data_IF_961921661340
#
_entry.id   IF_961921661340
#
_cell.length_a   1.000
_cell.length_b   1.000
_cell.length_c   1.000
_cell.angle_alpha   90.00
_cell.angle_beta   90.00
_cell.angle_gamma   90.00
#
_symmetry.space_group_name_H-M   'P 1'
#
loop_
_entity.id
_entity.type
_entity.pdbx_description
1 polymer ?
#
# COMPACT_ATOMS: atom_id res chain seq x y z
N UNK A 1 -6.37 14.85 -3.94
CA UNK A 1 -6.37 14.91 -5.32
C UNK A 1 -5.63 13.15 -5.81
N UNK A 2 -5.28 12.00 -5.36
CA UNK A 2 -5.46 11.08 -5.78
C UNK A 2 -7.04 10.42 -5.75
N UNK A 3 -7.51 10.95 -5.13
CA UNK A 3 -9.17 10.47 -5.58
C UNK A 3 -9.75 10.92 -7.01
N UNK A 4 -9.65 12.31 -6.66
CA UNK A 4 -9.96 13.61 -7.92
C UNK A 4 -9.54 12.89 -9.16
N UNK A 5 -8.19 12.59 -9.18
CA UNK A 5 -7.64 11.72 -10.09
C UNK A 5 -7.84 10.59 -10.90
N UNK A 6 -8.46 9.62 -9.73
CA UNK A 6 -9.20 8.49 -10.30
C UNK A 6 -10.49 9.02 -10.89
N UNK A 7 -11.39 9.67 -10.36
CA UNK A 7 -12.49 10.17 -10.67
C UNK A 7 -12.49 10.24 -11.86
N UNK A 8 -11.43 11.19 -12.40
CA UNK A 8 -11.05 11.97 -13.52
C UNK A 8 -10.83 10.89 -14.77
N UNK A 9 -10.25 9.60 -14.06
CA UNK A 9 -10.01 8.46 -15.15
C UNK A 9 -11.43 7.70 -15.40
N UNK A 10 -12.52 8.21 -14.55
CA UNK A 10 -13.98 7.25 -14.71
C UNK A 10 -13.85 5.96 -13.48
N UNK A 11 -12.75 6.14 -12.59
CA UNK A 11 -12.73 5.30 -11.52
C UNK A 11 -12.57 5.27 -10.37
N UNK A 12 -12.45 4.79 -9.23
CA UNK A 12 -12.14 5.17 -7.49
C UNK A 12 -11.09 4.62 -7.18
N UNK A 13 -10.66 4.56 -6.03
CA UNK A 13 -9.72 4.21 -5.06
C UNK A 13 -10.10 2.76 -4.92
N UNK A 14 -9.09 1.85 -4.34
CA UNK A 14 -10.24 0.32 -4.37
C UNK A 14 -10.37 0.38 -2.82
N UNK A 15 -10.84 -0.23 -2.00
CA UNK A 15 -10.79 -0.78 -0.66
C UNK A 15 -9.59 -1.27 -0.58
N UNK A 16 -8.86 -1.13 0.66
CA UNK A 16 -7.79 -2.20 1.18
C UNK A 16 -8.44 -3.69 0.94
N UNK A 17 -9.31 -4.17 1.30
CA UNK A 17 -10.04 -6.23 1.05
C UNK A 17 -9.77 -6.14 -0.61
N UNK A 18 -10.42 -4.85 -1.53
CA UNK A 18 -10.08 -5.29 -2.90
C UNK A 18 -8.75 -5.26 -3.49
N UNK A 19 -7.99 -4.54 -2.95
CA UNK A 19 -6.32 -4.32 -3.61
C UNK A 19 -5.55 -4.97 -2.90
N UNK A 20 -6.07 -5.79 -1.48
CA UNK A 20 -5.03 -6.99 -0.87
C UNK A 20 -5.24 -8.13 -1.70
N UNK A 21 -6.75 -8.43 -2.03
CA UNK A 21 -7.32 -9.64 -3.10
C UNK A 21 -6.42 -9.58 -4.19
N UNK A 22 -6.09 -8.37 -4.97
CA UNK A 22 -5.23 -8.22 -6.08
C UNK A 22 -3.84 -8.31 -6.05
N UNK A 23 -3.29 -8.17 -4.72
CA UNK A 23 -1.96 -8.03 -4.18
C UNK A 23 -1.90 -9.62 -4.37
N UNK A 24 -2.85 -10.15 -3.57
CA UNK A 24 -2.34 -12.08 -3.42
C UNK A 24 -2.85 -12.49 -4.41
N UNK A 25 -2.85 -12.20 -5.48
CA UNK A 25 -3.55 -12.84 -6.82
C UNK A 25 -2.28 -12.72 -7.72
N UNK A 26 -2.20 -11.54 -7.86
CA UNK A 26 -1.56 -11.14 -9.15
C UNK A 26 0.09 -10.47 -9.09
N UNK A 27 0.52 -10.10 -7.75
CA UNK A 27 2.03 -10.01 -7.44
C UNK A 27 2.47 -10.47 -7.05
N UNK A 28 4.30 -10.40 -7.82
CA UNK A 28 5.26 -11.09 -7.48
C UNK A 28 5.92 -10.92 -6.43
N UNK A 29 7.10 -11.54 -5.95
CA UNK A 29 7.65 -11.46 -4.64
C UNK A 29 9.20 -10.81 -5.24
N UNK A 30 9.68 -10.56 -4.36
CA UNK A 30 11.21 -10.09 -5.12
C UNK A 30 12.13 -11.25 -5.63
N UNK A 31 12.03 -12.00 -5.66
CA UNK A 31 12.40 -13.46 -6.53
C UNK A 31 11.73 -13.26 -7.72
N UNK A 32 10.28 -12.87 -7.90
CA UNK A 32 9.96 -12.72 -9.29
C UNK A 32 10.05 -11.82 -9.96
N UNK A 33 11.42 -10.70 -9.58
CA UNK A 33 11.64 -9.02 -10.22
C UNK A 33 10.79 -8.20 -9.16
N UNK A 34 9.75 -8.43 -8.31
CA UNK A 34 9.65 -6.79 -7.60
C UNK A 34 10.41 -5.59 -7.38
N UNK A 35 10.24 -4.99 -7.94
CA UNK A 35 11.05 -3.68 -7.09
C UNK A 35 10.66 -2.96 -6.40
N UNK A 36 11.63 -3.81 -4.97
CA UNK A 36 11.75 -3.58 -3.60
C UNK A 36 13.44 -3.95 -3.24
N UNK A 37 13.14 -3.67 -2.23
CA UNK A 37 14.93 -3.77 -1.28
C UNK A 37 15.98 -3.06 -2.28
N UNK A 38 15.67 -1.97 -2.47
CA UNK A 38 16.47 -0.60 -3.01
C UNK A 38 17.26 -1.64 -4.42
N UNK A 39 16.44 -2.16 -5.18
CA UNK A 39 16.90 -3.20 -6.15
C UNK A 39 16.97 -1.86 -7.18
N UNK A 40 16.49 -1.36 -7.53
CA UNK A 40 16.03 0.20 -8.26
C UNK A 40 16.22 1.24 -7.30
N UNK A 41 16.95 2.50 -7.19
CA UNK A 41 17.11 3.51 -6.72
C UNK A 41 15.65 4.56 -6.67
N UNK A 42 14.73 3.88 -7.45
CA UNK A 42 13.53 4.65 -8.36
C UNK A 42 12.13 3.74 -8.80
N UNK A 43 10.88 4.00 -9.02
CA UNK A 43 10.17 3.41 -9.24
C UNK A 43 10.33 3.02 -11.14
N UNK A 44 9.87 1.99 -11.48
CA UNK A 44 9.88 1.32 -12.38
C UNK A 44 8.75 1.13 -13.37
N UNK A 45 8.44 1.02 -14.64
CA UNK A 45 7.63 0.48 -15.23
C UNK A 45 6.66 -0.54 -14.18
N UNK A 46 5.72 -1.02 -14.56
CA UNK A 46 4.26 -2.04 -13.36
C UNK A 46 4.48 -3.43 -15.02
N UNK A 47 4.51 -4.32 -14.40
CA UNK A 47 4.53 -5.55 -14.96
C UNK A 47 3.21 -6.44 -14.77
N UNK A 48 2.84 -6.04 -14.16
CA UNK A 48 1.21 -6.52 -13.91
C UNK A 48 0.56 -6.45 -15.56
N UNK A 49 -0.28 -7.80 -15.37
CA UNK A 49 -0.90 -8.06 -16.43
C UNK A 49 -0.47 -8.16 -17.69
N UNK A 50 0.90 -8.37 -18.14
CA UNK A 50 1.80 -8.68 -18.96
C UNK A 50 1.75 -10.13 -19.36
N UNK A 51 1.77 -10.81 -20.94
CA UNK A 51 1.72 -11.81 -20.94
C UNK A 51 3.36 -12.92 -19.80
N UNK A 52 4.62 -12.46 -19.85
CA UNK A 52 5.41 -12.82 -18.59
C UNK A 52 4.72 -12.87 -17.52
N UNK A 53 4.63 -14.39 -16.79
CA UNK A 53 4.54 -14.49 -15.72
C UNK A 53 3.10 -15.14 -15.38
N UNK A 54 2.17 -14.91 -16.44
CA UNK A 54 0.94 -15.46 -16.78
C UNK A 54 0.33 -14.45 -15.79
N UNK A 55 0.20 -13.33 -16.40
CA UNK A 55 -0.52 -11.77 -15.74
C UNK A 55 -0.10 -11.73 -14.43
N UNK A 56 0.93 -11.92 -14.02
CA UNK A 56 1.34 -11.94 -12.44
C UNK A 56 2.39 -10.66 -12.58
N UNK A 57 2.70 -9.67 -12.01
CA UNK A 57 4.22 -8.72 -12.16
C UNK A 57 4.26 -7.99 -11.23
N UNK A 58 4.98 -6.88 -10.67
CA UNK A 58 4.99 -5.67 -9.84
C UNK A 58 4.47 -4.53 -10.48
N UNK A 59 3.99 -3.93 -9.36
CA UNK A 59 3.15 -2.38 -9.70
C UNK A 59 4.36 -1.40 -10.12
N UNK A 60 5.69 -1.65 -10.28
CA UNK A 60 6.79 -0.84 -10.36
C UNK A 60 7.66 -0.57 -9.02
N UNK A 61 7.19 -1.11 -8.04
CA UNK A 61 7.92 -0.47 -6.81
C UNK A 61 7.41 0.59 -6.21
N UNK A 62 5.66 0.56 -5.57
CA UNK A 62 5.44 1.94 -5.45
C UNK A 62 4.78 1.63 -4.19
N UNK A 63 3.79 2.67 -3.61
CA UNK A 63 3.01 2.14 -2.56
C UNK A 63 1.85 2.56 -2.82
N UNK A 64 0.67 1.21 -2.91
CA UNK A 64 -0.91 1.47 -3.32
C UNK A 64 -1.76 2.06 -2.58
N UNK A 65 -2.14 3.84 -2.62
CA UNK A 65 -3.29 4.28 -1.51
C UNK A 65 -4.71 3.19 -1.85
N UNK A 66 -5.60 3.56 -0.51
CA UNK A 66 -6.37 3.16 -0.45
C UNK A 66 -7.81 3.79 -0.22
N UNK A 67 -9.25 3.75 -0.18
CA UNK A 67 -9.75 4.46 0.03
C UNK A 67 -10.50 4.54 1.78
N UNK A 68 -9.87 2.92 2.05
CA UNK A 68 -9.89 2.50 3.28
C UNK A 68 -8.91 3.34 4.46
N UNK A 69 -9.77 3.99 5.67
CA UNK A 69 -9.57 4.66 6.49
C UNK A 69 -8.64 3.73 7.32
N UNK A 70 -7.43 4.29 7.70
CA UNK A 70 -6.76 3.10 8.75
C UNK A 70 -7.52 3.57 10.64
N UNK A 71 -7.91 2.66 10.86
CA UNK A 71 -8.71 2.69 12.30
C UNK A 71 -8.48 0.85 12.88
N UNK A 72 -9.31 0.75 13.74
CA UNK A 72 -8.95 -0.57 14.43
C UNK A 72 -9.83 -1.49 13.61
N UNK A 73 -9.36 -2.62 14.13
CA UNK A 73 -9.93 -4.12 13.56
C UNK A 73 -9.90 -4.87 14.57
N UNK A 74 -11.30 -5.57 14.44
CA UNK A 74 -11.90 -7.02 15.56
C UNK A 74 -10.32 -7.64 15.74
N UNK A 75 -10.17 -7.87 16.86
CA UNK A 75 -9.11 -8.36 17.86
C UNK A 75 -7.50 -7.67 17.59
N UNK A 76 -7.72 -6.25 17.52
CA UNK A 76 -6.73 -5.32 17.91
C UNK A 76 -6.16 -5.11 19.10
N UNK A 77 -5.59 -5.16 19.09
CA UNK A 77 -4.65 -5.10 21.22
C UNK A 77 -2.81 -4.38 20.26
N UNK A 78 -3.39 -3.21 20.95
CA UNK A 78 -1.98 -2.37 20.76
C UNK A 78 -0.47 -2.98 21.84
N UNK A 79 0.41 -3.00 21.11
CA UNK A 79 2.04 -3.36 21.91
C UNK A 79 2.01 -2.53 23.16
N UNK A 80 2.63 -3.19 24.34
CA UNK A 80 2.89 -2.92 25.40
C UNK A 80 4.20 -1.48 25.40
N UNK A 81 4.68 -1.91 24.36
CA UNK A 81 6.16 -1.11 24.16
C UNK A 81 6.26 0.28 22.63
N UNK A 82 4.95 -0.06 22.13
CA UNK A 82 4.68 1.11 21.65
C UNK A 82 3.25 1.38 20.67
N UNK A 83 2.51 1.69 22.17
CA UNK A 83 0.77 1.51 22.11
C UNK A 83 0.47 2.96 21.34
N UNK A 84 1.47 3.75 21.14
CA UNK A 84 0.56 4.85 20.00
C UNK A 84 1.50 4.81 18.84
N UNK A 85 2.08 3.93 18.33
CA UNK A 85 2.52 3.97 17.08
C UNK A 85 1.50 3.52 16.15
N UNK A 86 0.09 3.18 16.10
CA UNK A 86 -1.29 3.03 15.43
C UNK A 86 -1.85 3.56 16.19
N UNK A 87 -2.57 3.86 17.41
CA UNK A 87 -3.71 4.35 17.72
C UNK A 87 -3.50 6.12 17.69
N UNK A 88 -2.92 6.79 17.90
CA UNK A 88 -2.87 7.82 17.42
C UNK A 88 -3.05 8.42 15.94
N UNK A 89 -3.03 7.36 15.15
CA UNK A 89 -3.55 7.61 13.90
C UNK A 89 -4.69 7.24 13.46
N UNK A 90 -5.53 6.24 14.62
CA UNK A 90 -7.21 6.05 14.26
C UNK A 90 -8.27 7.16 14.80
N UNK A 91 -7.46 8.32 13.56
CA UNK A 91 -8.24 10.09 13.55
C UNK A 91 -9.49 10.25 12.84
N UNK A 92 -9.22 9.02 11.58
CA UNK A 92 -10.41 9.14 10.64
C UNK A 92 -9.77 9.73 9.45
N UNK A 93 -8.40 10.36 9.25
CA UNK A 93 -7.85 11.24 8.54
C UNK A 93 -6.77 10.88 7.62
N UNK A 94 -5.98 9.32 8.64
CA UNK A 94 -5.32 8.55 6.96
C UNK A 94 -6.27 7.34 7.16
N UNK A 95 -5.42 6.93 5.70
CA UNK A 95 -5.87 5.71 4.54
C UNK A 95 -5.06 4.59 4.69
N UNK A 96 -5.88 3.25 4.97
CA UNK A 96 -4.43 2.04 4.73
C UNK A 96 -3.78 2.64 2.97
N UNK A 97 -2.46 1.69 3.37
CA UNK A 97 -1.49 1.48 2.00
C UNK A 97 -0.92 0.58 1.81
N UNK A 98 -0.63 -0.52 0.77
CA UNK A 98 -0.68 -1.58 0.61
C UNK A 98 0.30 -1.99 -0.48
N UNK A 99 0.89 -2.88 -0.18
CA UNK A 99 2.18 -3.24 -1.25
C UNK A 99 3.55 -3.11 -0.55
N UNK A 100 4.52 -2.58 -1.72
CA UNK A 100 5.73 -2.09 -1.14
C UNK A 100 6.49 -1.24 -2.41
N UNK A 101 7.27 -0.40 -1.49
CA UNK A 101 7.87 0.75 -2.82
C UNK A 101 9.67 0.05 -2.95
N UNK A 102 10.02 0.42 -4.18
CA UNK A 102 11.11 0.41 -4.37
C UNK A 102 12.35 0.48 -3.30
N UNK A 103 12.03 1.21 -1.94
CA UNK A 103 12.71 1.65 -1.06
C UNK A 103 12.53 0.92 0.02
N UNK A 104 11.14 -0.30 0.13
CA UNK A 104 10.92 -0.91 1.65
C UNK A 104 11.88 -1.91 1.33
N UNK A 105 12.64 -2.53 2.44
CA UNK A 105 13.91 -3.19 2.95
C UNK A 105 13.21 -4.96 2.75
N UNK A 106 13.82 -5.59 2.15
CA UNK A 106 13.69 -7.14 2.50
C UNK A 106 13.12 -7.53 3.90
N UNK A 107 13.76 -7.40 4.84
CA UNK A 107 13.63 -7.94 5.88
C UNK A 107 12.39 -8.16 6.01
N UNK A 108 11.53 -6.47 6.21
CA UNK A 108 10.70 -6.23 6.45
C UNK A 108 9.16 -6.61 5.80
N UNK A 109 9.58 -7.16 4.29
CA UNK A 109 8.77 -8.30 3.40
C UNK A 109 8.59 -9.46 4.13
N UNK A 110 8.76 -10.30 4.91
CA UNK A 110 8.99 -11.68 5.61
C UNK A 110 6.95 -11.98 5.54
N UNK A 111 6.50 -13.19 5.35
CA UNK A 111 5.51 -13.73 5.32
C UNK A 111 4.31 -13.93 4.78
N UNK A 112 4.06 -13.50 3.35
CA UNK A 112 3.43 -13.48 2.72
C UNK A 112 1.97 -12.56 3.10
N UNK A 113 1.48 -12.09 4.61
CA UNK A 113 0.82 -11.03 4.73
C UNK A 113 1.87 -9.80 4.40
N UNK A 114 2.02 -9.21 3.43
CA UNK A 114 2.66 -7.44 3.51
C UNK A 114 1.35 -6.57 3.77
N UNK A 115 1.22 -7.14 5.63
CA UNK A 115 1.13 -5.42 6.10
C UNK A 115 1.97 -4.96 6.40
N UNK A 116 2.63 -4.33 5.75
CA UNK A 116 3.80 -3.41 5.73
C UNK A 116 3.24 -2.12 6.31
N UNK A 117 2.46 -2.08 7.57
CA UNK A 117 2.17 -1.02 8.53
C UNK A 117 3.74 -0.26 8.47
N UNK A 118 4.51 0.65 7.62
CA UNK A 118 5.01 1.22 7.66
C UNK A 118 4.08 2.58 7.52
N UNK A 119 3.40 3.36 8.73
CA UNK A 119 2.64 4.84 8.89
C UNK A 119 3.50 5.49 8.10
N UNK A 120 3.64 5.87 6.72
CA UNK A 120 4.21 7.09 6.07
C UNK A 120 2.53 7.91 5.94
N UNK A 121 2.61 8.86 7.42
CA UNK A 121 1.42 9.61 7.19
C UNK A 121 1.97 10.76 5.95
N UNK A 122 0.71 10.60 4.77
CA UNK A 122 0.81 11.68 4.42
C UNK A 122 -0.23 12.30 4.26
N UNK A 123 -0.80 13.33 5.54
CA UNK A 123 -1.48 14.43 5.46
C UNK A 123 -2.11 14.75 4.14
N UNK A 124 -3.43 15.05 3.88
CA UNK A 124 -3.94 15.05 2.67
C UNK A 124 -4.76 16.67 2.99
N UNK A 125 -4.09 17.93 3.33
CA UNK A 125 -4.31 19.34 3.16
C UNK A 125 -5.97 19.17 2.89
N UNK A 126 -7.04 18.78 2.69
CA UNK A 126 -8.02 19.65 2.50
C UNK A 126 -8.15 20.68 2.85
N UNK A 127 -8.19 21.30 1.59
CA UNK A 127 -8.74 23.14 1.65
C UNK A 127 -10.20 23.13 2.21
N UNK A 128 -10.20 23.60 3.70
CA UNK A 128 -11.36 24.09 3.83
C UNK A 128 -11.66 25.50 3.17
N UNK A 129 -12.11 26.04 2.81
CA UNK A 129 -12.87 27.59 2.34
C UNK A 129 -14.25 27.59 2.77
N UNK A 130 -14.33 28.45 3.05
CA UNK A 130 -15.78 28.81 3.53
C UNK A 130 -16.35 30.07 2.89
#
# INVERSE_FOLDING_TARGET
>A
MLSEYAKSKGGRLPTEPELRLFLDTYEVGFEGGANVGIRNWHPVPATTGLEANGGRGSNGGVWEWTSTPFDTHDGFSPTEHFPGYSVDFFDGKHHVVLGASYATIRALLGGGRLETFISTIIHTRGSVGG
#
